data_IF_630008896561
#
_entry.id   IF_630008896561
#
_cell.length_a   1.000
_cell.length_b   1.000
_cell.length_c   1.000
_cell.angle_alpha   90.00
_cell.angle_beta   90.00
_cell.angle_gamma   90.00
#
_symmetry.space_group_name_H-M   'P 1'
#
loop_
_entity.id
_entity.type
_entity.pdbx_description
1 polymer ?
#
# COMPACT_ATOMS: atom_id res chain seq x y z
N UNK A 1 -14.77 -25.82 39.25
CA UNK A 1 -13.54 -25.04 38.62
C UNK A 1 -13.51 -24.81 37.35
N UNK A 2 -13.77 -23.87 36.74
CA UNK A 2 -13.88 -24.23 35.14
C UNK A 2 -12.48 -23.50 34.82
N UNK A 3 -11.48 -23.76 34.33
CA UNK A 3 -10.42 -24.02 33.63
C UNK A 3 -10.43 -22.51 33.02
N UNK A 4 -9.77 -21.10 33.02
CA UNK A 4 -9.86 -20.40 32.56
C UNK A 4 -9.19 -20.83 30.80
N UNK A 5 -10.00 -21.07 29.93
CA UNK A 5 -9.30 -21.20 28.56
C UNK A 5 -8.36 -19.97 28.11
N UNK A 6 -6.85 -20.51 28.09
CA UNK A 6 -5.92 -19.20 27.60
C UNK A 6 -5.58 -19.09 26.57
N UNK A 7 -6.55 -19.41 25.97
CA UNK A 7 -6.53 -18.96 24.29
C UNK A 7 -6.51 -17.62 24.29
N UNK A 8 -7.74 -16.78 24.95
CA UNK A 8 -8.12 -15.42 24.27
C UNK A 8 -6.51 -14.55 25.07
N UNK A 9 -6.38 -14.64 25.80
CA UNK A 9 -4.94 -14.29 26.71
C UNK A 9 -3.72 -14.00 26.00
N UNK A 10 -3.66 -15.60 25.31
CA UNK A 10 -2.31 -16.00 24.05
C UNK A 10 -2.97 -15.17 22.72
N UNK A 11 -3.82 -14.89 22.24
CA UNK A 11 -4.36 -13.87 21.60
C UNK A 11 -3.90 -12.33 21.89
N UNK A 12 -4.44 -11.97 22.25
CA UNK A 12 -4.08 -11.07 23.10
C UNK A 12 -2.41 -10.33 22.95
N UNK A 13 -1.80 -11.27 23.77
CA UNK A 13 -0.37 -11.19 23.96
C UNK A 13 0.59 -11.18 22.22
N UNK A 14 -0.01 -12.09 21.32
CA UNK A 14 0.31 -12.10 19.84
C UNK A 14 -0.11 -10.91 19.32
N UNK A 15 -1.15 -10.30 19.82
CA UNK A 15 -1.89 -9.27 19.21
C UNK A 15 -0.67 -7.76 19.40
N UNK A 16 -0.47 -7.79 20.83
CA UNK A 16 0.43 -6.81 21.54
C UNK A 16 1.65 -6.85 21.01
N UNK A 17 2.41 -8.00 20.89
CA UNK A 17 3.81 -8.15 20.28
C UNK A 17 3.89 -7.71 18.76
N UNK A 18 3.00 -7.77 18.05
CA UNK A 18 2.79 -7.60 16.36
C UNK A 18 2.45 -6.38 16.06
N UNK A 19 2.17 -4.82 17.08
CA UNK A 19 1.74 -3.98 16.87
C UNK A 19 3.48 -3.37 17.08
N UNK A 20 4.71 -3.77 17.91
CA UNK A 20 5.93 -3.37 17.78
C UNK A 20 7.00 -3.64 16.50
N UNK A 21 7.62 -3.22 16.32
CA UNK A 21 8.37 -3.02 14.96
C UNK A 21 9.51 -4.49 15.50
N UNK A 22 9.91 -4.59 16.45
CA UNK A 22 11.06 -5.64 16.91
C UNK A 22 9.78 -7.28 16.99
N UNK A 23 8.51 -7.32 17.29
CA UNK A 23 7.56 -7.81 16.95
C UNK A 23 7.07 -8.36 15.99
N UNK A 24 7.10 -7.74 14.71
CA UNK A 24 6.71 -7.50 13.42
C UNK A 24 7.84 -8.08 12.53
N UNK A 25 9.23 -8.04 13.02
CA UNK A 25 10.46 -8.62 12.24
C UNK A 25 10.31 -10.15 12.91
N UNK A 26 10.50 -10.12 14.27
CA UNK A 26 10.32 -11.76 15.13
C UNK A 26 9.29 -12.42 14.23
N UNK A 27 8.19 -11.77 14.02
CA UNK A 27 7.12 -12.40 13.12
C UNK A 27 6.96 -13.07 11.15
N UNK A 28 8.30 -12.81 11.33
CA UNK A 28 8.47 -12.67 9.87
C UNK A 28 9.95 -13.24 10.06
N UNK A 29 10.66 -13.92 10.66
CA UNK A 29 11.91 -14.48 10.20
C UNK A 29 12.48 -15.54 8.97
N UNK A 30 11.59 -15.41 7.99
CA UNK A 30 11.90 -15.92 6.55
C UNK A 30 11.37 -15.29 5.69
N UNK A 31 11.07 -14.14 5.31
CA UNK A 31 10.46 -13.05 4.36
C UNK A 31 11.26 -13.48 2.61
N UNK A 32 10.89 -14.42 2.49
CA UNK A 32 10.99 -14.25 0.66
C UNK A 32 10.42 -13.44 -0.03
N UNK A 33 11.25 -12.29 -0.86
CA UNK A 33 11.03 -10.97 -1.86
C UNK A 33 10.52 -12.21 -2.92
N UNK A 34 9.00 -11.69 -2.86
CA UNK A 34 8.79 -12.47 -4.69
C UNK A 34 7.97 -11.02 -5.70
N UNK A 35 8.65 -10.38 -5.93
CA UNK A 35 8.57 -9.67 -7.35
C UNK A 35 7.72 -10.16 -8.58
N UNK A 36 7.08 -9.38 -8.66
CA UNK A 36 6.09 -9.67 -10.42
C UNK A 36 6.94 -8.84 -11.24
N UNK A 37 7.31 -10.05 -12.06
CA UNK A 37 8.74 -9.81 -12.93
C UNK A 37 8.63 -9.08 -14.25
N UNK A 38 7.25 -10.04 -14.86
CA UNK A 38 6.93 -10.29 -16.05
C UNK A 38 6.17 -9.12 -16.29
N UNK A 39 6.16 -8.16 -17.17
CA UNK A 39 5.57 -7.10 -17.66
C UNK A 39 4.38 -7.28 -18.02
N UNK A 40 3.45 -8.22 -18.87
CA UNK A 40 2.49 -8.73 -19.11
C UNK A 40 1.72 -9.25 -17.90
N UNK A 41 2.04 -9.82 -16.90
CA UNK A 41 1.34 -10.18 -15.62
C UNK A 41 1.26 -8.54 -14.82
N UNK A 42 2.14 -7.78 -14.95
CA UNK A 42 2.03 -6.20 -14.12
C UNK A 42 0.80 -6.04 -14.99
N UNK A 43 0.84 -6.04 -16.23
CA UNK A 43 0.09 -4.90 -17.18
C UNK A 43 -2.07 -5.81 -17.21
N UNK A 44 -2.02 -6.99 -16.76
CA UNK A 44 -2.96 -7.73 -16.73
C UNK A 44 -3.56 -6.98 -15.05
N UNK A 45 -2.81 -7.36 -14.22
CA UNK A 45 -2.93 -7.20 -12.76
C UNK A 45 -3.62 -5.98 -12.80
N UNK A 46 -3.09 -4.96 -13.47
CA UNK A 46 -3.54 -3.37 -13.90
C UNK A 46 -5.09 -3.19 -13.88
N UNK A 47 -5.04 -4.14 -15.16
CA UNK A 47 -6.37 -3.96 -15.95
C UNK A 47 -7.70 -4.67 -14.93
N UNK A 48 -7.18 -5.94 -14.18
CA UNK A 48 -8.38 -6.42 -13.44
C UNK A 48 -8.06 -6.15 -12.29
N UNK A 49 -7.64 -4.99 -11.80
CA UNK A 49 -7.78 -3.85 -10.42
C UNK A 49 -8.87 -3.36 -11.09
N UNK A 50 -8.65 -2.38 -12.44
CA UNK A 50 -9.62 -1.17 -12.82
C UNK A 50 -11.09 -2.02 -12.65
N UNK A 51 -11.07 -3.05 -13.27
CA UNK A 51 -12.27 -4.06 -13.26
C UNK A 51 -13.31 -4.16 -12.09
N UNK A 52 -12.08 -4.35 -11.11
CA UNK A 52 -12.38 -4.49 -9.61
C UNK A 52 -13.16 -3.17 -8.88
N UNK A 53 -12.75 -2.08 -9.38
CA UNK A 53 -13.54 -0.64 -9.00
C UNK A 53 -12.34 0.79 -8.81
N UNK A 54 -12.22 1.40 -8.96
CA UNK A 54 -11.41 2.74 -8.67
C UNK A 54 -10.56 2.79 -7.32
N UNK A 55 -11.55 2.46 -6.50
CA UNK A 55 -10.54 2.60 -5.11
C UNK A 55 -9.57 1.18 -4.95
N UNK A 56 -9.60 -0.04 -5.45
CA UNK A 56 -8.94 -1.26 -5.42
C UNK A 56 -7.96 -0.86 -6.82
N UNK A 57 -8.07 -0.15 -7.80
CA UNK A 57 -7.29 0.08 -8.52
C UNK A 57 -5.97 1.20 -8.13
N UNK A 58 -6.46 2.32 -7.81
CA UNK A 58 -5.70 3.05 -6.92
C UNK A 58 -4.69 2.28 -5.64
N UNK A 59 -5.12 1.76 -5.38
CA UNK A 59 -4.81 1.11 -4.16
C UNK A 59 -3.53 0.20 -5.02
N UNK A 60 -3.56 -0.33 -5.99
CA UNK A 60 -2.56 -1.62 -6.59
C UNK A 60 -1.75 -0.48 -6.85
N UNK A 61 -2.06 0.34 -7.55
CA UNK A 61 -1.25 1.47 -8.12
C UNK A 61 0.13 2.52 -7.58
N UNK A 62 -0.62 2.66 -5.76
CA UNK A 62 0.34 2.91 -5.12
C UNK A 62 0.87 2.41 -4.05
N UNK A 63 1.30 0.71 -4.24
CA UNK A 63 1.54 0.22 -3.64
C UNK A 63 2.87 -0.42 -5.10
N UNK A 64 2.13 -0.96 -6.56
CA UNK A 64 3.18 -1.11 -7.03
C UNK A 64 4.17 0.38 -7.63
N UNK A 65 3.67 1.61 -7.96
CA UNK A 65 4.44 2.31 -8.91
C UNK A 65 4.96 3.51 -7.93
N UNK A 66 4.27 3.45 -6.94
CA UNK A 66 4.83 4.30 -5.94
C UNK A 66 5.41 4.08 -4.22
N UNK A 67 5.33 2.47 -4.50
CA UNK A 67 6.39 1.37 -3.51
C UNK A 67 6.03 1.91 -2.05
N UNK A 68 4.41 2.43 -1.70
CA UNK A 68 4.39 2.50 -0.49
C UNK A 68 3.80 1.33 0.46
N UNK A 69 3.81 1.56 1.57
CA UNK A 69 3.29 0.10 2.34
C UNK A 69 1.63 0.40 2.40
N UNK A 70 1.33 -0.62 2.93
CA UNK A 70 -0.39 -0.69 2.81
C UNK A 70 -0.92 0.23 3.66
N UNK A 71 -0.01 0.41 4.90
CA UNK A 71 -0.89 1.45 5.74
C UNK A 71 -0.37 3.06 5.46
N UNK A 72 0.63 3.01 4.89
CA UNK A 72 0.72 4.60 3.98
C UNK A 72 -0.02 4.58 3.21
N UNK A 73 -0.18 3.87 2.25
CA UNK A 73 -1.31 4.19 1.25
C UNK A 73 -2.65 4.22 1.57
N UNK A 74 -3.12 3.72 2.62
CA UNK A 74 -4.65 4.03 3.40
C UNK A 74 -4.91 4.86 4.25
N UNK A 75 -3.80 5.45 4.88
CA UNK A 75 -3.06 6.71 5.20
C UNK A 75 -3.09 7.79 4.66
N UNK A 76 -3.06 7.88 3.04
CA UNK A 76 -2.67 8.93 2.33
C UNK A 76 -3.99 9.81 2.23
N UNK A 77 -3.69 11.01 2.85
CA UNK A 77 -5.14 12.24 2.85
C UNK A 77 -4.86 12.79 1.41
N UNK A 78 -6.02 13.95 1.25
CA UNK A 78 -6.16 14.54 0.13
C UNK A 78 -5.13 15.21 0.08
N UNK A 79 -5.04 16.31 0.73
CA UNK A 79 -4.00 17.22 0.97
C UNK A 79 -2.33 16.80 0.77
N UNK A 80 -2.10 15.15 0.98
CA UNK A 80 -0.94 14.92 0.07
C UNK A 80 -0.38 14.56 -1.01
N UNK A 81 -1.70 14.84 -2.10
CA UNK A 81 -1.30 14.91 -3.35
C UNK A 81 -1.15 16.14 -4.18
N UNK A 82 -0.23 16.02 -4.67
CA UNK A 82 0.49 17.41 -5.44
C UNK A 82 0.30 16.91 -7.11
N UNK A 83 -0.99 17.94 -7.54
CA UNK A 83 -0.86 17.68 -8.66
C UNK A 83 -0.36 17.99 -10.29
N UNK A 84 0.73 18.60 -9.51
CA UNK A 84 1.47 19.59 -10.66
C UNK A 84 0.56 20.57 -11.34
N UNK A 85 1.24 21.43 -12.05
CA UNK A 85 0.46 22.78 -13.38
C UNK A 85 0.09 22.12 -14.25
N UNK A 86 0.13 20.63 -15.14
CA UNK A 86 -0.05 20.28 -15.89
C UNK A 86 0.63 18.59 -16.12
N UNK A 87 0.02 18.18 -17.18
CA UNK A 87 0.46 16.80 -17.19
C UNK A 87 2.20 16.08 -17.55
N UNK A 88 2.98 17.49 -18.56
CA UNK A 88 4.35 17.53 -18.51
C UNK A 88 5.20 17.89 -17.41
N UNK A 89 4.55 18.81 -15.95
CA UNK A 89 4.99 18.56 -15.08
C UNK A 89 6.33 17.69 -14.45
N UNK A 90 7.26 17.71 -14.05
CA UNK A 90 7.75 16.61 -13.17
C UNK A 90 7.38 16.97 -11.73
N UNK A 91 6.87 17.63 -11.27
CA UNK A 91 6.90 17.86 -9.50
C UNK A 91 5.44 16.98 -9.09
N UNK A 92 4.75 16.85 -9.99
CA UNK A 92 3.21 15.84 -9.65
C UNK A 92 3.62 14.93 -8.45
N UNK A 93 3.34 14.78 -6.70
CA UNK A 93 4.22 13.73 -5.86
C UNK A 93 2.96 13.53 -5.05
N UNK A 94 3.35 11.92 -4.49
CA UNK A 94 2.89 12.05 -2.75
C UNK A 94 3.73 12.49 -2.13
N UNK A 95 3.40 13.81 -1.13
CA UNK A 95 3.92 13.40 0.15
C UNK A 95 3.48 12.78 1.44
N UNK A 96 4.98 11.80 1.53
CA UNK A 96 4.49 10.49 2.24
C UNK A 96 4.67 11.46 4.25
N UNK A 97 4.06 11.86 4.63
CA UNK A 97 4.48 11.92 6.38
C UNK A 97 3.89 11.43 7.14
N UNK A 98 2.93 10.43 7.04
CA UNK A 98 1.83 9.81 7.71
C UNK A 98 1.64 8.01 7.12
N UNK A 99 1.24 7.13 8.58
CA UNK A 99 1.01 5.85 8.31
C UNK A 99 -0.44 5.67 8.97
N UNK A 100 -1.54 5.20 9.03
CA UNK A 100 -2.32 4.17 9.34
C UNK A 100 -2.48 2.87 9.55
N UNK A 101 -1.34 2.36 11.17
CA UNK A 101 -1.54 1.00 11.15
C UNK A 101 -2.84 0.41 11.57
N UNK A 102 -2.28 -1.19 10.84
CA UNK A 102 -3.88 -1.94 11.69
C UNK A 102 -4.35 -1.69 12.96
N UNK A 103 -5.71 -1.20 12.56
CA UNK A 103 -6.22 -1.30 14.05
C UNK A 103 -6.18 -0.30 15.26
N UNK A 104 -5.58 0.84 14.77
CA UNK A 104 -5.32 1.91 15.79
C UNK A 104 -5.60 3.42 15.40
N UNK A 105 -5.87 4.37 16.13
CA UNK A 105 -5.91 5.55 16.24
C UNK A 105 -4.76 6.12 14.95
N UNK A 106 -4.62 7.16 14.26
CA UNK A 106 -4.11 7.95 13.68
C UNK A 106 -2.53 8.38 14.80
N UNK A 107 -1.62 6.86 14.47
CA UNK A 107 -0.44 7.73 14.68
C UNK A 107 0.48 8.30 14.16
N UNK A 108 1.27 9.94 14.84
CA UNK A 108 1.68 10.48 14.12
C UNK A 108 3.40 9.93 14.36
N UNK A 109 3.72 9.31 13.37
CA UNK A 109 4.65 8.62 13.07
C UNK A 109 6.13 9.74 13.65
N UNK A 110 6.53 8.47 14.39
CA UNK A 110 7.88 9.06 14.69
C UNK A 110 8.44 9.90 14.09
N UNK A 111 9.16 11.01 14.09
CA UNK A 111 10.03 11.93 13.34
C UNK A 111 10.72 11.01 12.73
N UNK A 112 10.41 10.51 11.31
CA UNK A 112 11.46 9.42 10.40
C UNK A 112 10.99 9.70 8.97
N UNK A 113 11.50 11.02 8.58
CA UNK A 113 11.79 11.11 6.85
C UNK A 113 10.26 11.45 6.16
N UNK A 114 9.54 12.67 6.23
CA UNK A 114 8.60 13.17 5.29
C UNK A 114 9.53 12.54 3.88
N UNK A 115 8.62 11.63 2.70
CA UNK A 115 9.40 11.27 1.38
C UNK A 115 8.22 11.41 0.46
N UNK A 116 8.97 12.12 -0.74
CA UNK A 116 7.95 12.66 -1.68
C UNK A 116 7.99 11.57 -2.92
N UNK A 117 7.33 10.85 -3.73
CA UNK A 117 7.21 9.85 -4.42
C UNK A 117 6.53 10.29 -5.59
N UNK A 118 6.94 9.97 -7.10
CA UNK A 118 6.75 10.76 -7.95
C UNK A 118 5.20 9.99 -8.51
N UNK A 119 4.54 11.04 -8.98
CA UNK A 119 3.31 10.07 -9.60
C UNK A 119 3.44 9.59 -10.75
N UNK A 120 3.05 8.11 -11.19
CA UNK A 120 3.36 7.55 -12.32
C UNK A 120 2.25 7.86 -13.41
N UNK A 121 1.97 7.87 -14.83
CA UNK A 121 1.44 8.49 -16.01
C UNK A 121 0.39 7.58 -15.57
N UNK A 122 -0.35 6.33 -14.83
CA UNK A 122 -1.39 5.97 -14.80
C UNK A 122 -1.80 5.79 -13.12
N UNK A 123 -0.97 6.29 -12.28
CA UNK A 123 -1.45 7.32 -10.82
C UNK A 123 -2.42 7.92 -10.92
N UNK A 124 -1.87 9.12 -11.64
CA UNK A 124 -2.69 10.67 -12.09
C UNK A 124 -3.70 10.40 -12.47
N UNK A 125 -4.24 9.82 -13.40
CA UNK A 125 -5.50 9.93 -13.76
C UNK A 125 -6.36 9.40 -12.96
N UNK A 126 -6.08 8.25 -12.18
CA UNK A 126 -6.70 6.82 -11.75
C UNK A 126 -7.03 7.81 -9.73
N UNK A 127 -6.08 8.48 -10.11
CA UNK A 127 -6.37 9.66 -7.99
C UNK A 127 -7.37 10.60 -8.72
N UNK A 128 -6.76 11.13 -9.92
CA UNK A 128 -7.77 12.43 -10.42
C UNK A 128 -9.65 11.61 -10.41
N UNK A 129 -9.49 10.64 -11.20
CA UNK A 129 -11.03 9.83 -10.90
C UNK A 129 -11.84 9.57 -9.56
N UNK A 130 -10.99 9.51 -8.68
CA UNK A 130 -11.35 9.36 -6.83
C UNK A 130 -11.50 10.90 -6.64
N UNK A 131 -11.01 11.79 -7.26
CA UNK A 131 -10.94 12.80 -6.79
C UNK A 131 -11.86 14.31 -6.50
N UNK A 132 -13.28 13.07 -8.06
CA UNK A 132 -13.97 14.01 -8.51
C UNK A 132 -15.21 14.35 -7.55
N UNK A 133 -15.26 14.34 -6.11
CA UNK A 133 -16.16 14.40 -5.06
C UNK A 133 -15.74 15.19 -4.24
N UNK A 134 -16.38 16.89 -4.14
CA UNK A 134 -15.79 17.85 -3.13
C UNK A 134 -15.63 17.00 -1.49
N UNK A 135 -14.55 16.84 -1.31
CA UNK A 135 -13.74 16.18 0.15
C UNK A 135 -12.82 17.69 0.58
N UNK A 136 -13.07 17.10 1.83
CA UNK A 136 -11.93 18.16 2.82
C UNK A 136 -10.80 17.75 2.41
N UNK A 137 -9.39 18.48 2.17
CA UNK A 137 -7.82 17.78 2.10
C UNK A 137 -7.76 16.86 3.03
N UNK A 138 -8.28 16.77 4.20
CA UNK A 138 -8.23 16.01 5.30
C UNK A 138 -8.75 14.61 5.16
N UNK A 139 -9.68 14.67 4.07
CA UNK A 139 -10.42 13.24 3.95
C UNK A 139 -8.84 12.29 3.14
N UNK A 140 -9.40 11.20 3.44
CA UNK A 140 -8.28 9.96 2.87
C UNK A 140 -8.67 9.56 1.58
N UNK A 141 -7.99 9.21 0.97
CA UNK A 141 -7.69 9.28 -0.57
C UNK A 141 -8.88 8.01 -1.15
N UNK A 142 -8.66 6.93 0.22
CA UNK A 142 -9.49 5.86 0.28
C UNK A 142 -10.07 5.86 0.88
N UNK A 143 -10.62 6.66 1.45
CA UNK A 143 -11.65 6.56 2.41
C UNK A 143 -12.71 5.55 2.08
N UNK A 144 -13.10 4.62 2.70
CA UNK A 144 -13.77 3.71 3.18
C UNK A 144 -13.39 2.65 2.72
N UNK A 145 -12.24 2.48 2.50
CA UNK A 145 -11.22 0.93 1.89
C UNK A 145 -11.41 0.01 3.35
N UNK A 146 -11.94 -0.84 3.13
CA UNK A 146 -11.41 -1.51 4.90
C UNK A 146 -10.02 -2.78 4.03
N UNK A 147 -9.15 -2.41 5.04
CA UNK A 147 -8.09 -3.78 4.30
C UNK A 147 -7.96 -5.10 4.73
N UNK A 148 -8.86 -5.47 5.50
CA UNK A 148 -9.02 -7.15 5.52
C UNK A 148 -10.09 -7.20 4.35
N UNK A 149 -11.52 -6.66 3.95
CA UNK A 149 -11.65 -6.72 2.54
C UNK A 149 -11.26 -6.79 1.29
N UNK A 150 -10.00 -5.81 1.21
CA UNK A 150 -9.65 -5.44 0.22
C UNK A 150 -8.41 -6.86 0.12
N UNK A 151 -8.00 -7.56 1.18
CA UNK A 151 -6.57 -8.46 1.57
C UNK A 151 -7.22 -9.90 0.89
N UNK A 152 -8.83 -10.54 1.60
CA UNK A 152 -9.61 -11.37 1.07
C UNK A 152 -10.27 -11.83 -0.04
N UNK A 153 -10.60 -10.27 -0.32
CA UNK A 153 -11.82 -10.49 -1.18
C UNK A 153 -11.45 -10.00 -2.63
N UNK A 154 -11.05 -8.84 -2.49
CA UNK A 154 -11.01 -7.90 -3.52
C UNK A 154 -9.36 -8.04 -4.78
N UNK A 155 -8.36 -8.13 -2.98
CA UNK A 155 -7.45 -8.65 -4.10
C UNK A 155 -7.24 -10.20 -4.77
N UNK A 156 -7.66 -11.07 -4.05
CA UNK A 156 -7.69 -12.66 -3.98
C UNK A 156 -8.60 -12.66 -6.02
N UNK A 157 -9.52 -11.77 -5.74
CA UNK A 157 -9.96 -12.06 -7.35
C UNK A 157 -9.56 -11.62 -8.53
N UNK A 158 -8.88 -9.98 -8.15
CA UNK A 158 -8.13 -9.51 -9.02
C UNK A 158 -6.69 -10.30 -9.53
N UNK A 159 -6.09 -11.52 -8.23
CA UNK A 159 -4.95 -12.06 -9.11
C UNK A 159 -5.37 -12.87 -9.39
N UNK A 160 -6.53 -13.80 -9.14
CA UNK A 160 -7.70 -15.36 -9.99
C UNK A 160 -7.95 -14.64 -11.26
N UNK A 161 -8.19 -13.28 -11.51
CA UNK A 161 -8.61 -13.07 -12.63
C UNK A 161 -7.05 -12.77 -14.08
N UNK A 162 -6.14 -12.10 -12.69
CA UNK A 162 -4.75 -11.56 -13.37
C UNK A 162 -3.93 -13.01 -13.99
N UNK A 163 -4.19 -14.37 -13.04
CA UNK A 163 -3.94 -15.73 -13.28
C UNK A 163 -2.15 -15.73 -13.33
N UNK A 164 -1.76 -14.88 -11.60
CA UNK A 164 -0.40 -14.28 -11.24
C UNK A 164 -0.28 -15.05 -10.21
N UNK A 165 -1.07 -16.08 -9.75
CA UNK A 165 -1.64 -16.89 -8.44
C UNK A 165 -0.89 -16.26 -7.33
N UNK A 166 -0.89 -16.92 -6.00
CA UNK A 166 -1.26 -16.43 -5.18
C UNK A 166 0.00 -15.22 -4.53
N UNK A 167 -0.18 -13.98 -4.13
CA UNK A 167 0.80 -13.14 -3.98
C UNK A 167 -0.13 -12.01 -3.07
N UNK A 168 1.11 -11.97 -1.75
CA UNK A 168 0.26 -10.59 -0.89
C UNK A 168 0.68 -9.02 -1.60
N UNK A 169 -0.52 -8.24 -0.81
CA UNK A 169 -0.49 -6.90 -1.74
C UNK A 169 1.28 -6.05 -1.30
N UNK A 170 1.87 -6.37 0.01
CA UNK A 170 2.92 -6.43 0.20
C UNK A 170 4.17 -6.87 -0.94
N UNK A 171 3.90 -7.90 -1.71
CA UNK A 171 5.05 -8.30 -2.69
C UNK A 171 4.53 -7.30 -4.08
N UNK A 172 3.75 -6.18 -4.38
CA UNK A 172 3.87 -5.11 -5.05
C UNK A 172 4.99 -4.33 -4.84
N UNK A 173 4.90 -3.76 -3.52
CA UNK A 173 6.25 -3.17 -3.02
C UNK A 173 7.87 -3.55 -3.15
N UNK A 174 7.52 -5.35 -2.99
CA UNK A 174 8.77 -5.92 -3.38
C UNK A 174 8.95 -5.60 -4.70
N UNK A 175 7.96 -5.74 -6.15
CA UNK A 175 7.87 -5.55 -7.21
C UNK A 175 8.35 -4.14 -7.43
N UNK A 176 8.36 -2.73 -6.88
CA UNK A 176 8.99 -1.60 -7.27
C UNK A 176 10.21 -1.73 -6.77
N UNK A 177 10.86 -1.73 -5.63
CA UNK A 177 11.94 -1.89 -5.05
C UNK A 177 13.08 -3.30 -6.12
N UNK A 178 12.67 -4.11 -6.69
CA UNK A 178 13.40 -4.72 -7.55
C UNK A 178 13.08 -4.11 -9.18
N UNK A 179 12.35 -3.54 -9.29
CA UNK A 179 12.53 -2.77 -10.60
C UNK A 179 13.36 -1.35 -10.40
N UNK A 180 13.02 -0.41 -9.23
CA UNK A 180 14.42 0.13 -9.07
C UNK A 180 15.65 0.06 -9.26
N UNK A 181 15.77 -1.13 -8.57
CA UNK A 181 17.22 -2.12 -8.70
C UNK A 181 18.20 -2.50 -10.13
N UNK A 182 16.78 -3.26 -10.42
CA UNK A 182 17.06 -3.16 -12.12
C UNK A 182 17.19 -1.97 -13.24
N UNK A 183 16.53 -0.59 -12.82
CA UNK A 183 16.62 0.42 -13.64
C UNK A 183 18.02 1.51 -12.92
N UNK A 184 18.92 0.52 -12.30
CA UNK A 184 20.29 1.29 -11.51
C UNK A 184 19.96 2.25 -10.40
N UNK A 185 18.69 2.61 -9.58
CA UNK A 185 18.38 3.54 -8.95
C UNK A 185 18.74 2.79 -7.43
N UNK A 186 19.79 3.38 -6.67
CA UNK A 186 20.01 3.35 -5.48
C UNK A 186 19.46 3.31 -4.13
N UNK A 187 19.54 2.14 -3.04
CA UNK A 187 18.09 1.38 -2.48
C UNK A 187 17.86 2.61 -1.16
N UNK A 188 18.91 3.73 -1.51
CA UNK A 188 18.54 5.12 -0.54
C UNK A 188 17.18 5.49 -0.35
N UNK A 189 16.27 4.98 -1.57
CA UNK A 189 14.96 5.94 -2.37
C UNK A 189 14.04 4.62 -1.15
N UNK A 190 14.36 3.17 -1.03
CA UNK A 190 13.54 2.04 -1.28
C UNK A 190 12.95 1.78 0.20
N UNK A 191 13.99 1.90 1.34
CA UNK A 191 14.70 1.74 2.56
C UNK A 191 14.04 2.90 3.60
N UNK A 192 13.59 3.63 3.05
CA UNK A 192 12.75 4.68 4.05
C UNK A 192 11.47 4.42 4.55
#
# INVERSE_FOLDING_TARGET
MLESNPVPTFRATLRCRSRTQRGRAESDPGRRIRPIEDPEHLARLVKEAEVEGPAPLVLVLLLLDAGLRLGEALGLGRGQVVWGKDEDDRTPALVIDRSRPRGGEEEHTKRSKARSVGLSRRLRPALADLYHFRRTPEALVLEGVDPHNFRHREWRRVLERAQIGQRAPKDLRDTFASQLLTAGVQLGYVSQ
#
